data_IF_188536100345
#
_entry.id   IF_188536100345
#
_cell.length_a   1.000
_cell.length_b   1.000
_cell.length_c   1.000
_cell.angle_alpha   90.00
_cell.angle_beta   90.00
_cell.angle_gamma   90.00
#
_symmetry.space_group_name_H-M   'P 1'
#
loop_
_entity.id
_entity.type
_entity.pdbx_description
1 polymer ?
#
# COMPACT_ATOMS: atom_id res chain seq x y z
N UNK A 1 33.62 53.10 24.75
CA UNK A 1 35.08 53.42 23.45
C UNK A 1 35.31 51.66 23.39
N UNK A 2 35.02 50.99 22.83
CA UNK A 2 34.74 50.49 21.68
C UNK A 2 33.59 49.71 21.04
N UNK A 3 32.75 50.13 20.43
CA UNK A 3 31.63 49.12 20.22
C UNK A 3 32.14 47.56 18.66
N UNK A 4 30.86 46.65 18.83
CA UNK A 4 31.22 46.20 18.22
C UNK A 4 30.49 45.29 16.67
N UNK A 5 31.49 45.35 15.98
CA UNK A 5 31.22 45.72 14.50
C UNK A 5 30.39 44.53 14.00
N UNK A 6 29.45 45.37 13.17
CA UNK A 6 28.19 45.07 12.49
C UNK A 6 28.55 44.80 10.73
N UNK A 7 28.42 43.94 10.04
CA UNK A 7 28.77 43.18 8.81
C UNK A 7 27.42 42.82 8.04
N UNK A 8 26.81 43.85 7.57
CA UNK A 8 25.56 43.31 6.38
C UNK A 8 26.35 42.32 5.40
N UNK A 9 25.60 41.48 4.88
CA UNK A 9 25.92 40.66 3.55
C UNK A 9 24.75 41.08 2.45
N UNK A 10 25.15 41.48 1.21
CA UNK A 10 24.92 41.86 0.06
C UNK A 10 23.82 41.48 -0.61
N UNK A 11 22.77 41.81 -1.02
CA UNK A 11 22.48 41.88 -2.67
C UNK A 11 21.54 39.98 -3.12
N UNK A 12 20.44 40.12 -2.83
CA UNK A 12 19.71 39.92 -3.47
C UNK A 12 20.13 39.73 -5.26
N UNK A 13 20.47 38.32 -5.60
CA UNK A 13 20.23 37.28 -7.16
C UNK A 13 19.22 36.34 -7.23
N UNK A 14 18.15 36.57 -7.67
CA UNK A 14 17.42 36.10 -8.33
C UNK A 14 17.92 35.02 -9.42
N UNK A 15 18.05 33.74 -9.17
CA UNK A 15 18.32 32.57 -10.21
C UNK A 15 16.85 31.84 -10.89
N UNK A 16 16.03 32.53 -11.46
CA UNK A 16 15.01 31.66 -12.15
C UNK A 16 15.86 30.26 -12.88
N UNK A 17 15.67 29.34 -12.54
CA UNK A 17 16.14 28.03 -13.17
C UNK A 17 14.38 27.36 -13.62
N UNK A 18 14.51 27.75 -14.97
CA UNK A 18 13.18 26.86 -15.73
C UNK A 18 13.82 25.57 -16.33
N UNK A 19 13.57 24.69 -15.31
CA UNK A 19 14.00 23.41 -15.51
C UNK A 19 13.16 22.97 -16.86
N UNK A 20 13.20 22.24 -17.92
CA UNK A 20 13.22 21.97 -19.10
C UNK A 20 12.48 20.36 -19.26
N UNK A 21 11.79 20.26 -18.34
CA UNK A 21 10.57 19.37 -18.90
C UNK A 21 10.95 18.07 -19.38
N UNK A 22 12.25 17.35 -19.55
CA UNK A 22 12.70 16.10 -20.52
C UNK A 22 13.23 15.20 -19.94
N UNK A 23 14.18 15.45 -18.77
CA UNK A 23 15.02 14.49 -18.10
C UNK A 23 14.31 13.50 -17.39
N UNK A 24 13.20 14.03 -16.30
CA UNK A 24 12.46 13.34 -15.02
C UNK A 24 11.47 12.41 -15.79
N UNK A 25 11.18 12.08 -16.98
CA UNK A 25 10.37 11.16 -17.62
C UNK A 25 11.21 9.75 -18.10
N UNK A 26 12.57 10.37 -18.55
CA UNK A 26 13.36 8.78 -18.97
C UNK A 26 14.37 8.00 -17.89
N UNK A 27 14.48 9.24 -17.51
CA UNK A 27 15.32 8.41 -16.19
C UNK A 27 13.79 7.58 -15.00
N UNK A 28 12.73 8.00 -15.14
CA UNK A 28 11.56 7.86 -14.58
C UNK A 28 11.15 6.10 -15.25
N UNK A 29 11.16 6.17 -16.83
CA UNK A 29 10.66 5.26 -17.57
C UNK A 29 11.86 3.83 -17.91
N UNK A 30 13.09 4.52 -17.27
CA UNK A 30 14.47 3.47 -17.65
C UNK A 30 14.37 2.70 -15.90
N UNK A 31 14.43 3.44 -14.74
CA UNK A 31 14.10 2.95 -13.62
C UNK A 31 12.94 1.94 -13.58
N UNK A 32 12.03 2.06 -14.08
CA UNK A 32 10.53 0.84 -14.36
C UNK A 32 10.82 -0.06 -15.08
N UNK A 33 11.73 -0.05 -15.86
CA UNK A 33 12.19 -1.26 -17.09
C UNK A 33 13.04 -1.65 -16.84
N UNK A 34 14.20 -1.22 -16.40
CA UNK A 34 15.26 -1.51 -16.07
C UNK A 34 16.02 -1.68 -14.62
N UNK A 35 15.25 -0.83 -13.44
CA UNK A 35 15.93 -1.01 -12.29
C UNK A 35 15.38 -2.31 -11.26
N UNK A 36 15.83 -3.13 -11.21
CA UNK A 36 14.97 -4.03 -10.45
C UNK A 36 15.22 -3.48 -8.98
N UNK A 37 13.97 -3.39 -8.12
CA UNK A 37 14.45 -2.76 -6.75
C UNK A 37 14.82 -4.15 -6.13
N UNK A 38 16.05 -3.34 -5.17
CA UNK A 38 16.73 -4.36 -4.12
C UNK A 38 15.23 -4.98 -3.24
N UNK A 39 15.50 -6.51 -3.08
CA UNK A 39 14.53 -7.34 -2.38
C UNK A 39 14.31 -6.91 -0.97
N UNK A 40 13.12 -6.79 -0.87
CA UNK A 40 12.94 -6.58 0.91
C UNK A 40 13.51 -7.70 1.49
N UNK A 41 13.97 -7.20 2.68
CA UNK A 41 14.79 -8.44 3.36
C UNK A 41 13.85 -7.83 5.48
N UNK A 42 13.23 -6.93 5.15
CA UNK A 42 12.50 -6.99 6.51
C UNK A 42 11.66 -7.72 6.70
N UNK A 43 11.44 -8.48 8.02
CA UNK A 43 10.69 -9.14 8.58
C UNK A 43 9.13 -8.92 8.79
N UNK A 44 7.98 -9.25 8.50
CA UNK A 44 6.98 -8.99 8.91
C UNK A 44 6.02 -10.01 10.06
N UNK A 45 6.94 -10.25 10.47
CA UNK A 45 6.22 -11.57 11.65
C UNK A 45 5.57 -10.47 12.52
N UNK A 46 4.19 -11.07 12.78
CA UNK A 46 3.21 -10.85 13.41
C UNK A 46 2.06 -9.92 12.85
N UNK A 47 2.26 -9.71 12.36
CA UNK A 47 1.80 -8.52 11.66
C UNK A 47 0.69 -8.98 10.41
N UNK A 48 -0.61 -8.36 10.71
CA UNK A 48 -1.78 -8.66 9.40
C UNK A 48 -2.04 -7.62 8.22
N UNK A 49 -1.61 -8.33 7.16
CA UNK A 49 -1.84 -7.41 5.91
C UNK A 49 -3.02 -7.65 5.14
N UNK A 50 -3.09 -7.11 4.69
CA UNK A 50 -4.79 -6.97 3.59
C UNK A 50 -4.12 -6.79 2.05
N UNK A 51 -4.33 -7.27 1.42
CA UNK A 51 -3.80 -7.10 -0.09
C UNK A 51 -5.29 -7.13 -1.16
N UNK A 52 -5.47 -5.71 -1.52
CA UNK A 52 -6.85 -5.79 -2.69
C UNK A 52 -6.83 -6.27 -3.63
N UNK A 53 -7.29 -7.12 -4.65
CA UNK A 53 -7.09 -7.52 -6.07
C UNK A 53 -5.91 -8.44 -5.94
N UNK A 54 -5.54 -9.05 -5.19
CA UNK A 54 -4.65 -9.95 -5.54
C UNK A 54 -4.57 -11.69 -5.84
N UNK A 55 -5.77 -11.25 -6.87
CA UNK A 55 -5.77 -12.80 -7.63
C UNK A 55 -5.00 -13.21 -8.49
N UNK A 56 -4.46 -11.72 -9.24
CA UNK A 56 -3.38 -12.10 -10.61
C UNK A 56 -2.48 -10.82 -10.69
N UNK A 57 -0.99 -11.20 -11.02
CA UNK A 57 -0.32 -10.02 -11.23
C UNK A 57 0.19 -9.30 -10.10
N UNK A 58 0.93 -7.95 -9.81
CA UNK A 58 1.32 -7.80 -8.68
C UNK A 58 0.74 -7.93 -7.56
N UNK A 59 -0.47 -8.09 -7.37
CA UNK A 59 -1.06 -7.92 -6.05
C UNK A 59 -1.04 -9.27 -5.53
N UNK A 60 -1.00 -10.54 -6.32
CA UNK A 60 -0.86 -12.02 -6.49
C UNK A 60 1.24 -11.95 -5.84
N UNK A 61 1.83 -11.50 -6.56
CA UNK A 61 3.00 -11.37 -6.36
C UNK A 61 3.82 -10.83 -5.07
N UNK A 62 3.07 -9.55 -4.67
CA UNK A 62 3.13 -9.00 -3.56
C UNK A 62 2.40 -10.03 -1.99
N UNK A 63 1.48 -10.55 -2.21
CA UNK A 63 1.15 -11.35 -1.48
C UNK A 63 1.87 -12.81 -0.94
N UNK A 64 2.30 -13.02 -2.17
CA UNK A 64 3.61 -14.09 -1.82
C UNK A 64 4.90 -13.52 -1.28
N UNK A 65 5.26 -12.31 -1.35
CA UNK A 65 6.14 -11.58 -0.98
C UNK A 65 6.36 -11.27 0.42
N UNK A 66 4.68 -11.52 1.01
CA UNK A 66 4.09 -10.46 2.57
C UNK A 66 4.70 -12.54 2.97
N UNK A 67 3.90 -13.33 2.36
CA UNK A 67 4.48 -14.89 3.50
C UNK A 67 5.85 -15.41 3.14
N UNK A 68 6.53 -15.01 2.16
CA UNK A 68 7.81 -15.06 2.04
C UNK A 68 8.50 -14.49 3.26
N UNK A 69 7.77 -13.16 3.67
CA UNK A 69 8.43 -12.55 4.53
C UNK A 69 8.04 -13.19 6.07
N UNK A 70 7.52 -14.24 6.75
CA UNK A 70 6.37 -14.60 7.70
C UNK A 70 5.84 -13.88 8.20
N UNK A 71 5.07 -12.91 7.19
CA UNK A 71 3.61 -12.44 8.03
C UNK A 71 3.29 -13.48 8.43
N UNK A 72 2.40 -12.80 9.45
CA UNK A 72 1.53 -13.76 10.61
C UNK A 72 0.18 -14.22 9.55
N UNK A 73 -0.58 -13.16 9.23
CA UNK A 73 -1.78 -13.30 8.37
C UNK A 73 -1.47 -12.70 7.34
N UNK A 74 -2.11 -13.06 5.99
CA UNK A 74 -2.24 -12.42 4.73
C UNK A 74 -3.57 -12.63 3.88
N UNK A 75 -4.39 -11.27 4.02
CA UNK A 75 -6.10 -11.72 3.61
C UNK A 75 -5.77 -11.46 2.11
N UNK A 76 -6.39 -12.05 1.36
CA UNK A 76 -6.16 -12.01 -0.09
C UNK A 76 -7.72 -11.42 -0.08
N UNK A 77 -7.94 -9.94 -0.74
CA UNK A 77 -9.35 -9.30 -1.04
C UNK A 77 -9.71 -9.27 -2.14
N UNK A 78 -10.39 -10.34 -2.50
CA UNK A 78 -10.74 -10.58 -4.19
C UNK A 78 -12.58 -10.40 -4.26
N UNK A 79 -12.83 -10.17 -5.55
CA UNK A 79 -14.21 -10.11 -6.08
C UNK A 79 -14.38 -11.61 -6.43
N UNK A 80 -13.66 -12.07 -6.83
CA UNK A 80 -13.58 -13.41 -7.39
C UNK A 80 -13.11 -14.84 -6.36
N UNK A 81 -14.35 -15.44 -5.34
CA UNK A 81 -13.63 -15.99 -3.88
C UNK A 81 -12.74 -17.36 -4.90
N UNK A 82 -13.26 -18.58 -5.68
CA UNK A 82 -12.52 -19.26 -6.61
C UNK A 82 -11.60 -18.76 -6.95
N UNK A 83 -11.41 -17.72 -7.77
CA UNK A 83 -9.68 -17.23 -8.17
C UNK A 83 -8.79 -16.94 -7.14
N UNK A 84 -9.40 -16.50 -6.19
CA UNK A 84 -9.02 -16.33 -5.05
C UNK A 84 -8.46 -17.16 -4.27
N UNK A 85 -9.51 -18.74 -4.21
CA UNK A 85 -8.68 -19.64 -3.15
C UNK A 85 -7.38 -20.39 -4.45
N UNK A 86 -7.96 -20.20 -5.92
CA UNK A 86 -6.98 -20.96 -6.26
C UNK A 86 -5.43 -20.03 -6.06
N UNK A 87 -5.57 -18.64 -5.96
CA UNK A 87 -4.50 -17.45 -5.69
C UNK A 87 -3.77 -18.14 -4.07
N UNK A 88 -4.35 -18.99 -3.42
CA UNK A 88 -3.93 -18.72 -1.95
C UNK A 88 -3.09 -20.45 -2.24
N UNK A 89 -3.81 -21.17 -2.70
CA UNK A 89 -3.18 -22.67 -3.23
C UNK A 89 -2.14 -22.53 -3.72
N UNK A 90 -1.89 -21.57 -4.79
CA UNK A 90 -0.67 -21.12 -5.47
C UNK A 90 0.61 -20.52 -4.57
N UNK A 91 0.13 -19.57 -3.72
CA UNK A 91 1.21 -19.10 -2.76
C UNK A 91 1.21 -20.16 -1.40
N UNK A 92 0.85 -20.73 -0.80
CA UNK A 92 1.01 -22.02 -0.25
C UNK A 92 1.82 -23.02 -0.93
N UNK A 93 1.75 -23.78 -1.87
CA UNK A 93 2.50 -24.42 -2.29
C UNK A 93 3.79 -23.68 -3.01
N UNK A 94 4.42 -22.59 -2.75
CA UNK A 94 5.08 -21.83 -3.44
C UNK A 94 6.18 -21.76 -1.90
N UNK A 95 5.38 -21.84 -0.74
CA UNK A 95 6.30 -21.86 0.69
C UNK A 95 5.35 -22.53 1.66
N UNK A 96 6.01 -23.84 0.95
CA UNK A 96 5.29 -25.25 2.32
C UNK A 96 5.41 -24.96 3.64
N UNK A 97 7.01 -24.32 3.97
CA UNK A 97 7.22 -24.06 5.46
C UNK A 97 6.76 -22.90 5.60
N UNK A 98 6.28 -22.64 5.58
CA UNK A 98 5.24 -20.82 5.70
C UNK A 98 4.56 -21.10 6.69
N UNK A 99 4.81 -20.63 7.78
CA UNK A 99 3.39 -20.55 9.19
C UNK A 99 2.83 -19.41 9.10
N UNK A 100 2.51 -18.48 7.80
CA UNK A 100 2.01 -17.44 7.38
C UNK A 100 0.01 -18.20 7.32
N UNK A 101 -1.00 -18.05 8.16
CA UNK A 101 -2.47 -17.82 7.49
C UNK A 101 -2.60 -16.88 6.90
N UNK A 102 -2.61 -17.87 5.30
CA UNK A 102 -3.56 -16.96 4.35
C UNK A 102 -4.97 -17.20 4.45
N UNK A 103 -5.74 -16.09 4.09
CA UNK A 103 -7.32 -16.10 3.87
C UNK A 103 -7.94 -15.67 2.68
N UNK A 104 -8.44 -15.92 1.95
CA UNK A 104 -9.45 -15.27 1.04
C UNK A 104 -11.15 -14.58 1.56
N UNK A 105 -10.71 -13.04 1.27
CA UNK A 105 -12.16 -12.53 1.78
C UNK A 105 -12.78 -11.78 0.62
N UNK A 106 -14.10 -11.85 0.49
CA UNK A 106 -14.85 -11.30 -0.65
C UNK A 106 -14.76 -9.80 -0.30
N UNK A 107 -14.39 -8.69 -1.65
CA UNK A 107 -14.60 -7.76 -1.97
C UNK A 107 -14.76 -6.79 -3.26
N UNK A 108 -15.89 -6.44 -3.48
CA UNK A 108 -16.19 -5.86 -4.61
C UNK A 108 -16.13 -4.29 -4.48
N UNK A 109 -15.02 -3.61 -4.97
CA UNK A 109 -14.98 -2.20 -5.05
C UNK A 109 -16.16 -1.79 -5.74
N UNK A 110 -16.85 -2.43 -6.80
CA UNK A 110 -18.09 -2.17 -7.80
C UNK A 110 -19.43 -1.53 -6.64
N UNK A 111 -19.26 -2.29 -5.93
CA UNK A 111 -20.27 -2.25 -4.00
C UNK A 111 -20.00 -1.29 -3.32
N UNK A 112 -21.20 -0.71 -2.81
CA UNK A 112 -20.63 0.50 -1.66
C UNK A 112 -20.88 -0.65 -0.48
N UNK A 113 -22.08 -1.50 -0.51
CA UNK A 113 -22.38 -2.02 0.32
C UNK A 113 -20.97 -3.31 0.92
N UNK A 114 -20.65 -3.55 -0.35
CA UNK A 114 -19.40 -4.78 -0.44
C UNK A 114 -18.41 -4.19 0.45
N UNK A 115 -18.03 -3.06 0.23
CA UNK A 115 -16.95 -1.56 0.91
C UNK A 115 -17.17 -2.03 2.28
N UNK A 116 -18.04 -1.38 2.51
CA UNK A 116 -19.13 -1.11 3.79
C UNK A 116 -18.60 -2.58 5.20
N UNK A 117 -19.41 -3.62 4.19
CA UNK A 117 -19.53 -4.79 4.97
C UNK A 117 -18.03 -5.45 4.97
N UNK A 118 -17.32 -5.30 4.32
CA UNK A 118 -15.72 -5.61 4.44
C UNK A 118 -14.84 -4.85 5.53
N UNK A 119 -15.00 -3.33 5.51
CA UNK A 119 -14.95 -2.36 6.56
C UNK A 119 -15.37 -2.91 7.76
N UNK A 120 -16.12 -3.14 8.28
CA UNK A 120 -16.48 -3.36 9.60
C UNK A 120 -15.84 -4.82 9.49
N UNK A 121 -15.79 -6.19 8.78
CA UNK A 121 -15.48 -7.11 9.05
C UNK A 121 -13.59 -6.98 9.04
N UNK A 122 -13.50 -5.84 8.57
CA UNK A 122 -11.93 -5.50 8.57
C UNK A 122 -11.75 -4.40 10.21
N UNK A 123 -12.52 -3.95 10.70
CA UNK A 123 -12.87 -3.57 12.15
C UNK A 123 -12.60 -4.30 13.47
N UNK A 124 -13.68 -5.86 12.79
CA UNK A 124 -13.49 -6.47 13.73
C UNK A 124 -12.14 -7.38 14.30
N UNK A 125 -11.05 -7.13 13.15
CA UNK A 125 -9.71 -7.82 13.31
C UNK A 125 -9.23 -7.02 14.76
N UNK A 126 -7.97 -7.84 15.66
CA UNK A 126 -8.03 -7.70 16.60
C UNK A 126 -6.64 -6.63 15.82
N UNK A 127 -5.91 -7.08 15.31
CA UNK A 127 -4.78 -6.08 14.25
C UNK A 127 -5.17 -5.66 12.78
N UNK A 128 -4.61 -4.60 12.41
CA UNK A 128 -4.20 -4.66 11.07
C UNK A 128 -3.11 -3.68 10.74
N UNK A 129 -2.43 -3.92 9.95
CA UNK A 129 -0.41 -3.52 10.34
C UNK A 129 -0.45 -2.69 8.59
N UNK A 130 -0.92 -3.86 8.06
CA UNK A 130 -0.57 -2.94 6.08
C UNK A 130 -2.10 -3.37 5.74
N UNK A 131 -2.38 -2.51 5.05
CA UNK A 131 -3.71 -2.47 3.82
C UNK A 131 -2.90 -1.71 2.34
N UNK A 132 -2.93 -3.10 1.48
CA UNK A 132 -2.35 -2.78 0.04
C UNK A 132 -3.40 -2.43 -1.08
N UNK A 133 -4.11 -1.17 -1.23
CA UNK A 133 -4.52 -0.88 -2.30
C UNK A 133 -4.35 -1.45 -4.04
N UNK A 134 -4.22 -2.44 -4.03
CA UNK A 134 -3.49 -3.10 -5.66
C UNK A 134 -5.24 -3.14 -6.34
N UNK A 135 -6.16 -3.07 -6.32
CA UNK A 135 -7.61 -3.23 -7.06
C UNK A 135 -7.51 -2.29 -7.69
N UNK A 136 -6.68 -2.62 -9.45
CA UNK A 136 -7.34 -1.80 -10.23
C UNK A 136 -8.08 -2.53 -11.47
N UNK A 137 -9.23 -1.89 -11.75
CA UNK A 137 -9.54 -2.23 -13.45
C UNK A 137 -9.51 -1.38 -14.44
N UNK A 138 -9.52 -1.45 -15.64
CA UNK A 138 -9.29 -1.35 -16.64
C UNK A 138 -10.42 -1.93 -17.61
N UNK A 139 -11.50 -0.88 -18.09
CA UNK A 139 -12.44 -1.51 -18.70
C UNK A 139 -12.22 -0.57 -19.65
N UNK A 140 -12.10 -1.27 -21.25
CA UNK A 140 -12.43 -0.59 -22.47
C UNK A 140 -13.91 -0.65 -22.62
N UNK A 141 -14.47 -0.59 -22.36
CA UNK A 141 -16.27 -0.25 -22.12
C UNK A 141 -16.54 0.51 -20.99
N UNK A 142 -17.42 1.46 -21.53
CA UNK A 142 -18.36 2.49 -20.29
C UNK A 142 -19.05 1.24 -19.77
N UNK A 143 -19.49 1.22 -18.45
CA UNK A 143 -20.14 0.34 -17.66
C UNK A 143 -20.69 1.52 -16.53
N UNK A 144 -21.58 1.21 -16.21
CA UNK A 144 -22.32 1.84 -14.64
C UNK A 144 -22.16 0.90 -13.31
N UNK A 145 -21.41 1.74 -12.66
CA UNK A 145 -21.74 1.42 -11.00
C UNK A 145 -21.96 2.32 -10.33
N UNK A 146 -22.69 1.61 -9.43
CA UNK A 146 -23.22 2.87 -8.45
C UNK A 146 -22.99 4.39 -9.00
N UNK A 147 -24.16 4.50 -9.70
CA UNK A 147 -24.17 5.68 -10.96
C UNK A 147 -22.94 6.52 -11.53
N UNK A 148 -21.71 5.54 -11.52
CA UNK A 148 -20.60 6.18 -12.03
C UNK A 148 -20.05 5.14 -13.00
N UNK A 149 -19.28 6.12 -13.67
CA UNK A 149 -18.78 5.23 -14.40
C UNK A 149 -17.54 4.08 -13.48
N UNK A 150 -18.01 3.03 -13.77
CA UNK A 150 -17.21 1.68 -13.13
C UNK A 150 -15.72 1.73 -13.11
N UNK A 151 -14.73 2.29 -13.87
CA UNK A 151 -13.66 2.30 -13.31
C UNK A 151 -12.93 3.38 -12.48
N UNK A 152 -13.79 4.43 -12.69
CA UNK A 152 -13.54 5.64 -11.62
C UNK A 152 -14.27 5.63 -10.02
N UNK A 153 -15.37 4.70 -10.28
CA UNK A 153 -15.77 4.00 -8.52
C UNK A 153 -15.16 2.97 -8.20
N UNK A 154 -14.21 1.91 -9.07
CA UNK A 154 -13.93 1.22 -8.45
C UNK A 154 -12.10 1.70 -8.05
N UNK A 155 -11.45 2.64 -8.88
CA UNK A 155 -10.06 2.77 -8.86
C UNK A 155 -9.95 4.21 -8.29
N UNK A 156 -11.29 5.01 -8.27
CA UNK A 156 -11.13 5.72 -6.99
C UNK A 156 -11.88 6.10 -5.82
N UNK A 157 -13.43 6.59 -5.97
CA UNK A 157 -14.50 6.33 -4.91
C UNK A 157 -14.16 5.39 -4.18
N UNK A 158 -14.45 4.16 -4.15
CA UNK A 158 -14.02 2.34 -3.64
C UNK A 158 -13.04 2.33 -3.12
N UNK A 159 -11.79 2.54 -3.66
CA UNK A 159 -10.54 2.89 -2.84
C UNK A 159 -9.69 3.74 -1.41
N UNK A 160 -10.55 4.98 -2.01
CA UNK A 160 -10.56 5.99 -0.77
C UNK A 160 -11.51 5.64 -0.10
N UNK A 161 -12.57 5.22 -0.76
CA UNK A 161 -13.89 4.85 0.73
C UNK A 161 -13.21 3.67 1.40
N UNK A 162 -12.73 2.73 1.23
CA UNK A 162 -11.79 1.65 2.00
C UNK A 162 -10.53 2.05 2.77
N UNK A 163 -9.91 3.12 2.36
CA UNK A 163 -9.02 3.37 2.39
C UNK A 163 -9.17 4.17 3.95
N UNK A 164 -10.52 5.48 3.97
CA UNK A 164 -10.70 5.84 4.81
C UNK A 164 -11.08 5.38 6.06
N UNK A 165 -12.27 3.93 5.71
CA UNK A 165 -13.04 3.47 6.72
C UNK A 165 -12.25 2.68 7.20
N UNK A 166 -10.98 2.22 6.86
CA UNK A 166 -10.15 0.97 7.76
C UNK A 166 -9.06 1.98 8.24
N UNK A 167 -9.13 2.83 7.98
CA UNK A 167 -7.91 4.08 8.86
C UNK A 167 -8.11 4.11 10.11
N UNK A 168 -9.33 4.08 10.78
CA UNK A 168 -9.49 3.87 12.49
C UNK A 168 -8.45 2.38 13.12
N UNK A 169 -9.01 1.37 12.10
CA UNK A 169 -8.61 -0.27 12.58
C UNK A 169 -6.78 0.31 12.55
N UNK A 170 -6.07 0.63 11.25
CA UNK A 170 -4.66 1.15 11.35
C UNK A 170 -3.73 1.76 12.15
N UNK A 171 -5.07 3.08 12.79
CA UNK A 171 -4.39 4.10 13.85
C UNK A 171 -4.51 3.13 15.39
N UNK A 172 -5.64 2.01 15.15
CA UNK A 172 -5.71 1.66 16.94
C UNK A 172 -4.32 1.01 16.64
N UNK A 173 -4.00 -0.19 15.61
CA UNK A 173 -3.04 -1.01 15.23
C UNK A 173 -1.59 -0.43 15.75
N UNK A 174 -0.95 0.89 15.32
CA UNK A 174 -0.10 2.08 15.48
C UNK A 174 -0.03 2.19 16.79
N UNK A 175 -1.20 2.75 17.43
CA UNK A 175 -1.33 3.00 18.72
C UNK A 175 -0.48 2.13 19.78
N UNK A 176 -1.26 0.55 19.22
CA UNK A 176 -0.84 -0.49 20.35
C UNK A 176 0.82 -0.92 19.83
N UNK A 177 1.08 -0.68 18.66
CA UNK A 177 2.44 -0.84 18.00
C UNK A 177 3.53 0.16 18.73
N UNK A 178 2.70 1.09 19.50
CA UNK A 178 3.49 2.25 19.96
C UNK A 178 5.52 2.30 20.53
N UNK A 179 5.76 2.95 19.57
CA UNK A 179 7.30 3.28 20.12
C UNK A 179 8.51 2.18 19.99
N UNK A 180 9.09 1.79 19.09
CA UNK A 180 10.91 1.73 18.94
C UNK A 180 11.03 3.19 18.22
N UNK A 181 10.48 3.97 18.90
CA UNK A 181 11.44 5.41 18.92
C UNK A 181 12.86 5.13 19.83
N UNK A 182 13.39 4.51 18.78
CA UNK A 182 15.55 3.88 18.95
C UNK A 182 15.39 5.49 18.59
N UNK A 183 15.55 6.25 19.34
CA UNK A 183 16.53 7.73 19.55
C UNK A 183 17.64 6.93 19.77
N UNK A 184 18.79 7.25 18.94
CA UNK A 184 20.26 6.99 19.03
C UNK A 184 20.26 8.20 19.12
N UNK A 185 20.94 8.64 20.58
CA UNK A 185 22.12 9.77 20.97
C UNK A 185 23.27 8.67 20.97
N UNK A 186 23.92 9.63 19.48
CA UNK A 186 25.61 8.94 19.41
C UNK A 186 26.00 10.38 19.92
N UNK A 187 26.56 10.30 20.76
CA UNK A 187 27.35 11.73 21.55
C UNK A 187 28.59 11.23 20.94
N UNK A 188 29.34 12.57 20.84
CA UNK A 188 30.65 12.99 21.09
C UNK A 188 30.90 14.17 21.32
#
# INVERSE_FOLDING_TARGET
MTEISYRRPHSFQRTSAIVTGTSVEMGFLYSQLFVTPAYPTHSFKDQTIIVTGSNVGLGLEAARHFVRLNAATVILAVRNRPAGEAAKASIQASHPDSATSVEVWDLDLASYASVLAFAEKVSSLPRLDVLLCNASISTSSFQLAEAHERTLTVNVISTVLLGLLVLPALRRSAARRGNRCRRRFGGS
#
